data_IF_027147956966
#
_entry.id   IF_027147956966
#
_cell.length_a   1.000
_cell.length_b   1.000
_cell.length_c   1.000
_cell.angle_alpha   90.00
_cell.angle_beta   90.00
_cell.angle_gamma   90.00
#
_symmetry.space_group_name_H-M   'P 1'
#
loop_
_entity.id
_entity.type
_entity.pdbx_description
1 polymer ?
#
# COMPACT_ATOMS: atom_id res chain seq x y z
N UNK A 1 8.40 6.90 0.17
CA UNK A 1 7.10 6.69 0.43
C UNK A 1 7.10 6.34 1.56
N UNK A 2 5.57 7.35 2.06
CA UNK A 2 4.82 7.01 3.61
C UNK A 2 3.67 6.65 3.59
N UNK A 3 3.68 5.67 4.74
CA UNK A 3 2.41 5.06 5.32
C UNK A 3 1.70 5.32 6.17
N UNK A 4 0.82 6.01 6.83
CA UNK A 4 -0.03 6.24 7.46
C UNK A 4 -0.82 5.36 8.18
N UNK A 5 -0.22 4.84 9.18
CA UNK A 5 -1.09 3.15 9.74
C UNK A 5 -2.24 3.67 10.54
N UNK A 6 -3.64 3.77 10.15
CA UNK A 6 -5.06 4.35 10.95
C UNK A 6 -5.48 3.11 11.33
N UNK A 7 -5.08 3.06 12.77
CA UNK A 7 -5.75 1.83 13.91
C UNK A 7 -6.84 2.87 14.93
N UNK A 8 -7.61 2.21 14.89
CA UNK A 8 -8.81 2.54 16.36
C UNK A 8 -9.07 1.86 17.03
N UNK A 9 -7.60 1.19 17.56
CA UNK A 9 -7.98 -0.39 18.78
C UNK A 9 -6.55 -0.76 18.63
N UNK A 10 -6.10 -1.12 19.71
CA UNK A 10 -5.24 -2.00 20.37
C UNK A 10 -4.85 -2.83 19.51
N UNK A 11 -3.68 -3.57 18.36
CA UNK A 11 -3.45 -4.14 17.45
C UNK A 11 -2.62 -5.14 18.78
N UNK A 12 -3.17 -6.80 18.64
CA UNK A 12 -1.93 -7.60 19.48
C UNK A 12 -0.68 -7.98 18.64
N UNK A 13 0.14 -8.71 19.26
CA UNK A 13 1.29 -8.69 18.46
C UNK A 13 0.79 -9.47 17.33
N UNK A 14 0.23 -10.81 17.44
CA UNK A 14 -0.03 -11.93 16.16
C UNK A 14 -1.06 -11.30 15.00
N UNK A 15 -1.81 -9.65 15.11
CA UNK A 15 -2.39 -9.08 13.87
C UNK A 15 -1.51 -8.22 13.46
N UNK A 16 -0.40 -7.20 14.40
CA UNK A 16 0.87 -6.68 14.11
C UNK A 16 1.35 -6.97 12.98
N UNK A 17 2.05 -8.65 12.77
CA UNK A 17 2.80 -9.42 12.10
C UNK A 17 2.13 -9.34 10.78
N UNK A 18 0.80 -9.91 10.86
CA UNK A 18 0.03 -9.94 9.65
C UNK A 18 -0.19 -8.51 9.11
N UNK A 19 -0.52 -7.81 9.94
CA UNK A 19 -0.30 -6.17 8.87
C UNK A 19 0.78 -5.86 8.53
N UNK A 20 2.05 -5.42 9.27
CA UNK A 20 3.16 -5.46 8.81
C UNK A 20 3.56 -6.26 7.41
N UNK A 21 3.38 -7.53 7.50
CA UNK A 21 3.34 -8.59 5.73
C UNK A 21 2.39 -7.57 4.78
N UNK A 22 1.46 -7.53 5.14
CA UNK A 22 0.48 -6.85 4.05
C UNK A 22 0.79 -4.95 3.90
N UNK A 23 1.26 -4.66 4.35
CA UNK A 23 2.40 -3.50 4.32
C UNK A 23 3.14 -3.50 3.31
N UNK A 24 4.34 -4.39 3.89
CA UNK A 24 4.93 -4.73 2.77
C UNK A 24 4.77 -5.42 1.37
N UNK A 25 3.67 -5.87 1.51
CA UNK A 25 2.89 -6.03 -0.07
C UNK A 25 2.30 -5.15 -0.66
N UNK A 26 1.95 -4.12 -0.05
CA UNK A 26 1.50 -2.64 -0.60
C UNK A 26 2.59 -1.82 -1.14
N UNK A 27 3.58 -1.86 -0.65
CA UNK A 27 4.61 -1.53 -0.68
C UNK A 27 5.34 -1.72 -2.45
N UNK A 28 5.26 -3.17 -2.24
CA UNK A 28 5.80 -3.62 -3.45
C UNK A 28 5.07 -3.03 -4.95
N UNK A 29 3.44 -3.62 -4.15
CA UNK A 29 2.95 -2.83 -5.90
C UNK A 29 2.94 -2.19 -5.74
N UNK A 30 2.90 -1.00 -4.89
CA UNK A 30 2.54 0.57 -5.69
C UNK A 30 4.10 0.84 -5.40
N UNK A 31 5.30 0.24 -5.64
CA UNK A 31 6.50 0.32 -6.64
C UNK A 31 6.16 0.12 -7.94
N UNK A 32 5.86 -1.15 -7.44
CA UNK A 32 5.84 -1.70 -9.22
C UNK A 32 5.26 -1.03 -10.27
N UNK A 33 3.77 -0.25 -9.85
CA UNK A 33 2.94 0.85 -10.18
C UNK A 33 3.61 2.01 -10.59
N UNK A 34 4.18 2.17 -9.78
CA UNK A 34 4.81 3.84 -9.73
C UNK A 34 6.14 3.89 -11.14
N UNK A 35 6.77 2.49 -10.84
CA UNK A 35 7.96 2.47 -11.85
C UNK A 35 7.45 1.89 -13.44
N UNK A 36 6.11 1.49 -13.77
CA UNK A 36 5.83 0.86 -14.89
C UNK A 36 4.72 2.36 -15.56
N UNK A 37 4.66 3.54 -14.55
CA UNK A 37 4.05 4.83 -15.13
C UNK A 37 4.93 5.70 -14.83
N UNK A 38 6.04 5.74 -16.15
CA UNK A 38 6.90 7.24 -16.29
C UNK A 38 6.27 8.58 -15.98
N UNK A 39 5.10 9.05 -16.28
CA UNK A 39 4.04 9.90 -16.07
C UNK A 39 3.95 9.90 -14.66
N UNK A 40 4.43 9.44 -13.74
CA UNK A 40 4.59 9.24 -12.31
C UNK A 40 6.37 9.34 -11.47
N UNK A 41 6.71 10.46 -12.81
CA UNK A 41 8.30 10.62 -11.82
C UNK A 41 8.26 12.03 -11.58
N UNK A 42 7.41 12.40 -10.48
CA UNK A 42 7.61 13.51 -9.48
C UNK A 42 8.76 13.41 -8.64
N UNK A 43 9.58 12.71 -7.84
CA UNK A 43 10.45 12.86 -7.29
C UNK A 43 11.26 11.51 -7.52
N UNK A 44 12.70 11.69 -7.26
CA UNK A 44 13.38 10.87 -7.44
C UNK A 44 13.80 9.42 -6.55
N UNK A 45 12.84 9.80 -5.42
CA UNK A 45 13.06 8.68 -4.48
C UNK A 45 11.61 7.81 -4.02
N UNK A 46 10.31 7.99 -4.80
CA UNK A 46 9.54 7.77 -4.21
C UNK A 46 8.67 8.42 -2.50
N UNK A 47 9.41 9.69 -2.35
CA UNK A 47 9.18 10.33 -0.73
C UNK A 47 7.91 11.46 -1.01
N UNK A 48 7.42 11.72 -1.93
CA UNK A 48 6.34 12.53 -2.26
C UNK A 48 5.26 11.98 -2.20
N UNK A 49 4.93 10.08 -2.32
CA UNK A 49 4.23 9.68 -2.03
C UNK A 49 3.75 9.14 -1.12
N UNK A 50 2.27 9.76 -0.46
CA UNK A 50 2.00 8.92 0.91
C UNK A 50 0.34 8.42 0.91
N UNK A 51 0.56 7.16 1.28
CA UNK A 51 -0.80 6.36 1.37
C UNK A 51 -1.33 6.29 2.73
N UNK A 52 -2.88 6.09 3.25
CA UNK A 52 -3.24 5.76 4.75
C UNK A 52 -3.66 4.11 4.12
N UNK A 53 -3.23 3.47 4.97
CA UNK A 53 -3.40 2.38 5.04
C UNK A 53 -4.57 1.65 6.72
N UNK A 54 -5.64 1.33 6.76
CA UNK A 54 -6.72 1.27 7.32
C UNK A 54 -6.55 -0.28 8.25
N UNK A 55 -5.90 -0.55 8.85
CA UNK A 55 -5.53 -1.95 9.88
C UNK A 55 -6.89 -2.23 10.18
N UNK A 56 -8.13 -2.19 10.46
CA UNK A 56 -9.34 -2.59 10.72
C UNK A 56 -9.86 -3.25 8.79
N UNK A 57 -9.82 -2.71 8.22
CA UNK A 57 -10.64 -3.15 6.69
C UNK A 57 -9.07 -3.83 5.95
N UNK A 58 -8.03 -3.61 6.00
CA UNK A 58 -6.58 -3.86 5.47
C UNK A 58 -6.73 -3.39 3.99
N UNK A 59 -7.12 -2.08 4.13
CA UNK A 59 -7.03 -1.11 2.47
C UNK A 59 -6.41 -0.34 2.94
N UNK A 60 -5.48 -0.08 1.53
CA UNK A 60 -4.45 1.44 1.01
C UNK A 60 -5.25 2.13 0.50
N UNK A 61 -5.18 3.64 0.62
CA UNK A 61 -5.55 4.34 -0.27
C UNK A 61 -4.30 5.26 -0.35
N UNK A 62 -4.75 6.51 -1.39
CA UNK A 62 -3.72 7.44 -1.51
C UNK A 62 -4.11 8.70 -0.72
N UNK A 63 -3.13 9.19 0.35
CA UNK A 63 -3.19 10.45 0.93
C UNK A 63 -3.45 11.50 0.33
N UNK A 64 -4.26 12.53 1.08
CA UNK A 64 -3.92 13.76 0.65
C UNK A 64 -3.09 14.60 0.78
N UNK A 65 -2.04 13.63 1.39
CA UNK A 65 -0.55 14.71 1.66
C UNK A 65 -0.03 14.01 0.33
N UNK A 66 0.06 13.29 -0.84
CA UNK A 66 0.43 13.12 -2.16
C UNK A 66 0.13 14.60 -2.46
N UNK A 67 0.73 14.85 -3.46
CA UNK A 67 1.19 16.46 -4.13
C UNK A 67 0.05 16.16 -5.44
N UNK A 68 -0.61 17.05 -6.19
CA UNK A 68 -1.35 17.46 -7.63
C UNK A 68 -0.56 17.05 -8.15
N UNK A 69 -0.19 16.46 -9.77
CA UNK A 69 -1.55 15.60 -9.55
C UNK A 69 -1.61 14.62 -9.28
N UNK A 70 -0.43 14.40 -9.02
CA UNK A 70 0.24 12.65 -8.38
C UNK A 70 -1.23 11.79 -8.30
N UNK A 71 -1.79 12.71 -7.05
CA UNK A 71 -2.91 12.21 -6.35
C UNK A 71 -4.18 12.06 -6.81
N UNK A 72 -4.77 12.75 -7.78
CA UNK A 72 -5.52 12.42 -8.41
C UNK A 72 -5.20 11.22 -10.04
N UNK A 73 -4.14 10.89 -9.95
CA UNK A 73 -3.28 9.96 -10.93
C UNK A 73 -3.59 8.74 -10.62
N UNK A 74 -2.66 8.50 -8.97
CA UNK A 74 -2.29 7.28 -8.55
C UNK A 74 -3.94 6.51 -7.86
N UNK A 75 -5.04 7.69 -7.37
CA UNK A 75 -5.95 7.73 -7.09
C UNK A 75 -7.11 6.96 -8.31
N UNK A 76 -6.88 7.30 -9.18
CA UNK A 76 -7.65 6.60 -10.33
C UNK A 76 -7.17 5.05 -10.77
N UNK A 77 -5.70 4.98 -10.42
CA UNK A 77 -4.99 3.17 -11.03
C UNK A 77 -5.36 2.65 -9.98
N UNK A 78 -5.30 3.09 -8.58
CA UNK A 78 -5.59 2.27 -7.41
C UNK A 78 -6.83 1.94 -7.17
N UNK A 79 -7.85 2.58 -7.78
CA UNK A 79 -9.22 1.99 -7.81
C UNK A 79 -9.49 1.32 -9.22
N UNK A 80 -8.93 1.23 -9.81
CA UNK A 80 -8.80 0.11 -11.00
C UNK A 80 -7.71 -1.21 -10.96
N UNK A 81 -7.12 -1.69 -9.69
CA UNK A 81 -6.53 -2.45 -9.23
C UNK A 81 -6.86 -3.00 -8.17
N UNK A 82 -7.97 -4.41 -8.15
CA UNK A 82 -8.22 -4.52 -7.50
C UNK A 82 -7.20 -5.89 -6.26
N UNK A 83 -6.55 -4.87 -5.36
CA UNK A 83 -5.26 -4.92 -4.04
C UNK A 83 -5.71 -5.37 -3.06
N UNK A 84 -7.21 -6.38 -3.10
CA UNK A 84 -7.71 -7.43 -2.32
C UNK A 84 -6.85 -8.96 -3.05
N UNK A 85 -6.11 -8.92 -3.75
CA UNK A 85 -5.66 -10.64 -4.05
C UNK A 85 -4.62 -10.23 -3.33
N UNK A 86 -4.62 -10.80 -2.02
CA UNK A 86 -3.72 -11.34 -1.02
C UNK A 86 -3.31 -12.59 -1.86
N UNK A 87 -1.36 -12.63 -1.62
CA UNK A 87 -1.05 -13.83 -1.86
C UNK A 87 -1.71 -14.95 -0.73
N UNK A 88 -2.54 -16.25 -1.32
CA UNK A 88 -3.22 -17.02 -0.19
C UNK A 88 -1.59 -17.45 0.24
N UNK A 89 -1.51 -17.84 1.79
CA UNK A 89 -0.25 -18.61 1.71
C UNK A 89 -0.78 -19.92 1.65
N UNK A 90 0.34 -20.25 0.62
CA UNK A 90 0.92 -22.01 0.36
C UNK A 90 1.40 -22.18 1.41
N UNK A 91 0.81 -23.17 2.00
CA UNK A 91 1.60 -24.12 3.16
C UNK A 91 2.47 -24.63 2.66
N UNK A 92 3.45 -24.26 2.68
CA UNK A 92 4.86 -25.62 2.53
C UNK A 92 4.76 -26.26 3.25
N UNK A 93 4.40 -27.64 2.83
CA UNK A 93 4.15 -29.13 3.42
C UNK A 93 5.24 -29.03 3.04
N UNK A 94 6.57 -29.34 4.43
CA UNK A 94 7.67 -29.60 4.71
C UNK A 94 7.25 -31.61 4.64
N UNK A 95 8.00 -31.99 3.76
CA UNK A 95 7.94 -33.78 3.19
C UNK A 95 9.05 -33.48 3.96
#
# INVERSE_FOLDING_TARGET
MKINWISKSKISAEEMNELLDLEYFYRKEITNLLLKDESMNCCDDFSCFTFDFDSKTSIISVSKETPEPYYTKLKRAILGINLHNRPEKKKIIAK
#
